data_IF_004228835295
#
_entry.id   IF_004228835295
#
_cell.length_a   1.000
_cell.length_b   1.000
_cell.length_c   1.000
_cell.angle_alpha   90.00
_cell.angle_beta   90.00
_cell.angle_gamma   90.00
#
_symmetry.space_group_name_H-M   'P 1'
#
loop_
_entity.id
_entity.type
_entity.pdbx_description
1 polymer ?
#
# COMPACT_ATOMS: atom_id res chain seq x y z
N UNK A 1 -16.25 54.50 1.66
CA UNK A 1 -16.34 54.25 3.14
C UNK A 1 -17.60 53.42 3.51
N UNK A 2 -17.81 52.23 3.62
CA UNK A 2 -18.52 51.67 4.31
C UNK A 2 -17.96 49.78 4.45
N UNK A 3 -17.73 49.47 5.87
CA UNK A 3 -16.85 48.25 6.05
C UNK A 3 -18.61 47.48 6.63
N UNK A 4 -18.58 46.35 5.43
CA UNK A 4 -19.44 45.34 6.01
C UNK A 4 -18.92 44.14 6.77
N UNK A 5 -19.20 43.56 7.86
CA UNK A 5 -18.44 42.45 8.50
C UNK A 5 -18.75 41.36 7.54
N UNK A 6 -18.03 40.31 8.45
CA UNK A 6 -18.15 38.51 7.37
C UNK A 6 -18.14 38.36 8.97
N UNK A 7 -19.36 37.52 8.83
CA UNK A 7 -19.47 36.57 10.49
C UNK A 7 -18.05 36.13 10.88
N UNK A 8 -17.94 35.76 12.15
CA UNK A 8 -17.15 35.10 12.73
C UNK A 8 -17.44 33.04 13.28
N UNK A 9 -16.07 32.55 12.64
CA UNK A 9 -16.27 31.31 12.62
C UNK A 9 -15.90 30.86 14.47
N UNK A 10 -16.20 29.90 14.90
CA UNK A 10 -16.39 29.84 16.67
C UNK A 10 -14.75 29.35 16.80
N UNK A 11 -14.53 29.74 17.82
CA UNK A 11 -13.05 29.68 18.55
C UNK A 11 -13.01 27.72 19.00
N UNK A 12 -12.10 27.36 19.03
CA UNK A 12 -11.94 25.87 19.32
C UNK A 12 -11.00 26.01 20.78
N UNK A 13 -11.66 26.36 21.52
CA UNK A 13 -11.45 26.37 22.97
C UNK A 13 -11.38 24.34 22.88
N UNK A 14 -10.68 23.49 23.62
CA UNK A 14 -9.26 23.77 24.68
C UNK A 14 -8.33 22.84 24.45
N UNK A 15 -6.95 23.66 24.72
CA UNK A 15 -5.55 22.40 24.66
C UNK A 15 -5.34 22.98 25.74
N UNK A 16 -5.53 21.82 26.82
CA UNK A 16 -4.94 22.04 28.29
C UNK A 16 -3.39 22.30 28.54
N UNK A 17 -2.93 23.26 28.46
CA UNK A 17 -1.59 23.65 28.82
C UNK A 17 -1.71 23.53 30.59
N UNK A 18 -1.24 22.51 30.84
CA UNK A 18 -0.53 22.15 32.34
C UNK A 18 0.97 22.77 32.55
N UNK A 19 0.84 24.06 32.98
CA UNK A 19 2.39 24.44 33.06
C UNK A 19 2.43 24.46 34.85
N UNK A 20 2.82 23.36 35.09
CA UNK A 20 3.29 23.35 36.92
C UNK A 20 4.03 24.62 37.12
N UNK A 21 3.93 25.30 37.69
CA UNK A 21 4.58 26.51 38.44
C UNK A 21 5.53 25.89 39.44
N UNK A 22 6.79 25.59 39.44
CA UNK A 22 7.95 25.73 39.85
C UNK A 22 8.34 27.02 40.49
N UNK A 23 8.57 27.79 41.86
CA UNK A 23 8.70 28.75 42.46
C UNK A 23 9.28 28.26 43.51
N UNK A 24 10.82 28.52 43.47
CA UNK A 24 11.61 27.82 44.43
C UNK A 24 13.35 27.65 44.45
N UNK A 25 14.16 28.79 43.80
CA UNK A 25 15.49 28.85 44.06
C UNK A 25 16.12 28.08 43.73
N UNK A 26 17.03 27.95 42.92
CA UNK A 26 18.79 27.92 42.90
C UNK A 26 18.59 27.06 41.14
N UNK A 27 20.04 28.15 41.35
CA UNK A 27 20.54 27.85 39.36
C UNK A 27 20.53 26.89 38.91
N UNK A 28 19.83 26.53 37.51
CA UNK A 28 19.37 25.70 36.60
C UNK A 28 20.83 25.49 35.88
N UNK A 29 21.16 24.58 36.66
CA UNK A 29 22.44 23.47 36.32
C UNK A 29 22.49 23.23 34.78
N UNK A 30 23.61 23.39 33.82
CA UNK A 30 23.95 23.53 32.17
C UNK A 30 23.39 21.91 31.96
N UNK A 31 23.13 20.52 32.55
CA UNK A 31 22.51 19.74 32.27
C UNK A 31 21.15 19.51 31.92
N UNK A 32 20.23 20.48 33.44
CA UNK A 32 18.92 20.40 33.15
C UNK A 32 18.31 21.03 31.76
N UNK A 33 19.44 22.27 31.72
CA UNK A 33 18.72 23.16 30.32
C UNK A 33 19.18 22.44 29.63
N UNK A 34 20.34 22.24 29.07
CA UNK A 34 20.28 21.24 28.00
C UNK A 34 19.52 20.20 28.06
N UNK A 35 19.19 19.38 28.80
CA UNK A 35 17.82 18.48 28.23
C UNK A 35 16.65 18.85 28.34
N UNK A 36 16.50 19.86 29.01
CA UNK A 36 14.56 21.34 28.43
C UNK A 36 14.60 21.45 27.08
N UNK A 37 16.10 21.96 26.29
CA UNK A 37 16.13 22.22 25.03
C UNK A 37 15.83 21.34 24.12
N UNK A 38 16.49 19.80 24.44
CA UNK A 38 16.00 18.51 23.69
C UNK A 38 14.85 17.82 23.60
N UNK A 39 14.23 18.00 24.66
CA UNK A 39 12.34 17.92 25.33
C UNK A 39 11.85 18.61 24.24
N UNK A 40 11.74 19.84 24.25
CA UNK A 40 11.41 20.95 23.40
C UNK A 40 11.51 21.02 21.92
N UNK A 41 12.72 20.47 21.76
CA UNK A 41 12.95 20.23 19.86
C UNK A 41 12.71 19.00 19.78
N UNK A 42 11.95 18.41 20.40
CA UNK A 42 11.71 16.63 20.02
C UNK A 42 9.75 16.58 20.06
N UNK A 43 9.39 15.95 19.07
CA UNK A 43 7.84 15.35 19.07
C UNK A 43 7.48 13.97 19.09
N UNK A 44 6.66 13.55 19.49
CA UNK A 44 6.08 12.17 19.21
C UNK A 44 5.13 12.85 17.94
N UNK A 45 4.63 11.56 16.88
CA UNK A 45 4.12 11.75 16.14
C UNK A 45 3.23 10.21 16.09
N UNK A 46 2.16 9.96 16.64
CA UNK A 46 1.20 8.75 16.44
C UNK A 46 0.27 8.87 16.03
N UNK A 47 0.15 7.64 15.01
CA UNK A 47 -0.71 7.43 13.94
C UNK A 47 -2.27 6.96 15.17
N UNK A 48 -3.17 6.98 14.45
CA UNK A 48 -4.60 6.77 15.12
C UNK A 48 -4.83 5.60 14.89
N UNK A 49 -4.23 4.81 13.40
CA UNK A 49 -4.58 3.65 13.44
C UNK A 49 -3.92 2.53 14.19
N UNK A 50 -2.73 3.25 15.05
CA UNK A 50 -2.48 1.99 16.03
C UNK A 50 -3.16 1.95 17.27
N UNK A 51 -3.53 0.56 17.31
CA UNK A 51 -3.79 -0.25 18.30
C UNK A 51 -3.90 0.63 19.44
N UNK A 52 -4.74 1.10 20.42
CA UNK A 52 -4.66 1.68 21.81
C UNK A 52 -3.53 2.88 22.02
N UNK A 53 -3.31 3.33 20.67
CA UNK A 53 -2.83 4.55 20.69
C UNK A 53 -2.53 5.72 22.07
N UNK A 54 -3.42 5.94 22.95
CA UNK A 54 -3.95 6.77 23.83
C UNK A 54 -2.71 6.25 25.09
N UNK A 55 -2.73 5.07 25.42
CA UNK A 55 -1.82 4.59 26.30
C UNK A 55 -0.18 5.11 25.90
N UNK A 56 0.04 4.57 24.43
CA UNK A 56 0.88 5.38 23.87
C UNK A 56 1.31 6.70 24.03
N UNK A 57 0.15 7.21 24.22
CA UNK A 57 0.46 9.07 24.12
C UNK A 57 0.38 9.49 25.66
N UNK A 58 0.13 8.78 26.96
CA UNK A 58 -0.26 9.09 28.08
C UNK A 58 1.37 8.87 28.84
N UNK A 59 2.19 8.09 27.56
CA UNK A 59 3.24 7.27 28.27
C UNK A 59 4.84 8.25 27.40
N UNK A 60 4.20 9.42 26.79
CA UNK A 60 4.99 10.60 26.28
C UNK A 60 5.58 11.04 26.89
N UNK A 61 6.82 11.47 27.48
CA UNK A 61 7.65 12.18 28.29
C UNK A 61 6.79 13.54 28.31
N UNK A 62 6.98 14.06 29.80
CA UNK A 62 6.31 15.46 30.15
C UNK A 62 7.87 16.39 29.17
N UNK A 63 6.58 17.35 28.49
CA UNK A 63 7.47 18.47 27.88
C UNK A 63 8.02 18.03 26.39
N UNK A 64 8.16 16.80 25.91
CA UNK A 64 7.89 16.46 24.41
C UNK A 64 6.36 16.52 23.93
N UNK A 65 6.29 17.31 23.15
CA UNK A 65 4.85 17.62 22.07
C UNK A 65 4.59 16.15 21.63
N UNK A 66 3.14 15.77 21.70
CA UNK A 66 2.88 14.63 20.92
C UNK A 66 1.70 15.25 20.04
N UNK A 67 1.57 14.57 19.02
CA UNK A 67 0.43 14.86 17.83
C UNK A 67 0.04 13.74 17.45
N UNK A 68 -1.11 13.71 17.20
CA UNK A 68 -2.21 12.01 16.80
C UNK A 68 -2.58 12.83 15.44
N UNK A 69 -2.33 11.43 14.42
CA UNK A 69 -2.70 12.37 13.32
C UNK A 69 -4.15 11.04 13.24
N UNK A 70 -4.55 11.83 12.78
CA UNK A 70 -6.21 11.63 12.21
C UNK A 70 -6.35 10.68 11.10
N UNK A 71 -7.00 10.22 10.71
CA UNK A 71 -6.84 8.58 9.64
C UNK A 71 -7.76 9.12 8.23
N UNK A 72 -8.50 10.15 8.14
CA UNK A 72 -8.99 10.68 7.38
C UNK A 72 -8.33 11.96 6.57
N UNK A 73 -7.45 12.13 6.79
CA UNK A 73 -6.21 12.75 6.49
C UNK A 73 -4.77 12.74 5.98
N UNK A 74 -4.38 13.02 4.80
CA UNK A 74 -2.42 12.49 4.49
C UNK A 74 -1.92 12.85 5.82
N UNK A 75 -1.34 11.61 6.32
CA UNK A 75 -0.27 11.60 7.20
C UNK A 75 1.01 13.15 7.09
N UNK A 76 1.05 12.82 6.04
CA UNK A 76 2.62 14.06 5.69
C UNK A 76 1.95 14.93 5.51
N UNK A 77 1.04 15.11 5.36
CA UNK A 77 0.55 16.74 5.02
C UNK A 77 0.63 17.06 6.53
N UNK A 78 -0.36 16.16 7.18
CA UNK A 78 -0.48 16.43 8.99
C UNK A 78 0.97 17.06 9.55
N UNK A 79 1.79 15.78 9.21
CA UNK A 79 3.20 16.14 10.02
C UNK A 79 3.76 17.73 9.37
N UNK A 80 3.99 17.99 8.14
CA UNK A 80 4.45 18.77 7.24
C UNK A 80 3.76 20.14 7.62
N UNK A 81 2.17 20.49 7.65
CA UNK A 81 1.40 21.58 8.85
C UNK A 81 2.15 21.63 10.24
N UNK A 82 2.08 20.84 10.85
CA UNK A 82 2.97 20.73 11.96
C UNK A 82 4.29 21.91 12.45
N UNK A 83 5.12 20.64 11.51
CA UNK A 83 6.54 21.31 11.68
C UNK A 83 6.92 22.59 10.97
N UNK A 84 5.68 22.88 10.55
CA UNK A 84 5.73 24.62 9.89
C UNK A 84 5.73 25.36 10.94
N UNK A 85 4.67 25.25 11.16
CA UNK A 85 4.68 25.85 12.67
C UNK A 85 5.34 25.54 14.19
N UNK A 86 6.12 24.72 13.42
CA UNK A 86 7.06 24.85 15.07
C UNK A 86 8.73 24.18 14.34
N UNK A 87 9.03 25.67 14.26
CA UNK A 87 10.65 25.62 13.76
C UNK A 87 11.57 25.14 14.34
N UNK A 88 11.52 25.13 16.14
CA UNK A 88 12.07 24.71 17.24
C UNK A 88 12.51 23.29 17.15
N UNK A 89 11.48 22.48 16.38
CA UNK A 89 11.76 20.48 16.41
C UNK A 89 12.76 20.37 15.62
N UNK A 90 13.70 19.22 15.85
CA UNK A 90 15.30 19.03 15.17
C UNK A 90 15.06 17.51 15.58
N UNK A 91 14.28 16.81 16.05
CA UNK A 91 13.85 15.52 16.21
C UNK A 91 12.44 14.89 15.83
N UNK A 92 12.39 13.81 15.45
CA UNK A 92 10.76 13.19 15.09
C UNK A 92 10.86 11.76 15.62
N UNK A 93 9.96 10.99 16.20
CA UNK A 93 9.52 9.98 16.64
C UNK A 93 8.29 9.89 15.87
N UNK A 94 7.98 8.64 15.31
CA UNK A 94 7.00 8.78 14.27
C UNK A 94 6.65 6.97 14.87
N UNK A 95 5.01 7.13 15.02
CA UNK A 95 4.73 5.76 15.67
C UNK A 95 4.20 5.45 14.87
N UNK A 96 3.52 4.00 14.09
CA UNK A 96 2.53 3.92 12.91
C UNK A 96 2.27 2.21 12.78
N UNK A 97 1.28 1.88 11.74
CA UNK A 97 2.04 0.35 11.76
C UNK A 97 2.88 0.31 10.46
N UNK A 98 3.59 -0.37 9.83
CA UNK A 98 4.60 -0.73 9.26
C UNK A 98 4.56 -2.21 8.09
N UNK A 99 5.38 -1.82 7.01
CA UNK A 99 5.59 -3.42 6.26
C UNK A 99 6.96 -2.85 6.01
N UNK A 100 8.06 -3.78 5.31
CA UNK A 100 9.50 -3.79 4.71
C UNK A 100 9.33 -2.54 3.68
N UNK A 101 9.77 -1.66 3.46
CA UNK A 101 9.60 -0.73 2.94
C UNK A 101 8.84 0.45 3.12
N UNK A 102 7.51 0.56 3.81
CA UNK A 102 6.39 0.91 4.08
C UNK A 102 6.25 1.58 5.45
N UNK A 103 5.59 2.91 5.39
CA UNK A 103 4.95 3.74 6.68
C UNK A 103 3.32 3.82 6.17
N UNK A 104 2.64 3.69 7.21
CA UNK A 104 0.87 3.51 7.06
C UNK A 104 0.69 5.06 8.08
N UNK A 105 0.38 6.22 7.53
CA UNK A 105 0.31 7.24 8.00
C UNK A 105 -1.52 8.04 7.70
N UNK A 106 -1.98 8.15 8.67
CA UNK A 106 -3.07 8.80 8.44
C UNK A 106 -3.94 7.85 7.47
N UNK A 107 -4.72 8.55 6.29
CA UNK A 107 -5.46 7.78 5.11
C UNK A 107 -3.89 7.38 3.87
N UNK A 108 -2.60 7.72 4.36
CA UNK A 108 -1.56 7.37 3.23
C UNK A 108 -0.71 6.38 3.55
N UNK A 109 -0.38 5.98 2.63
CA UNK A 109 0.96 4.69 2.79
C UNK A 109 2.11 5.79 2.25
N UNK A 110 3.59 5.78 3.07
CA UNK A 110 4.73 6.52 2.38
C UNK A 110 5.21 5.56 2.50
N UNK A 111 6.22 5.08 0.82
CA UNK A 111 7.05 3.48 0.39
C UNK A 111 7.30 4.00 -0.75
N UNK A 112 9.18 2.96 -0.81
CA UNK A 112 9.62 3.32 -2.03
C UNK A 112 8.91 4.29 -3.27
N UNK A 113 7.81 3.55 -4.06
CA UNK A 113 7.20 3.95 -4.57
C UNK A 113 6.41 5.27 -4.95
N UNK A 114 5.69 5.87 -4.06
CA UNK A 114 5.42 7.25 -3.94
C UNK A 114 6.32 8.69 -3.33
N UNK A 115 7.32 8.12 -2.67
CA UNK A 115 8.14 8.75 -1.64
C UNK A 115 8.74 10.02 -2.53
N UNK A 116 8.95 9.83 -3.37
CA UNK A 116 8.92 11.28 -4.50
C UNK A 116 7.90 12.12 -5.01
N UNK A 117 7.04 11.29 -4.73
CA UNK A 117 5.98 12.32 -5.02
C UNK A 117 5.52 13.49 -3.84
N UNK A 118 5.56 12.73 -2.32
CA UNK A 118 5.91 13.58 -1.18
C UNK A 118 7.31 14.55 -1.30
N UNK A 119 7.82 14.44 -2.08
CA UNK A 119 9.78 15.01 -2.05
C UNK A 119 9.35 16.47 -1.61
N UNK A 120 8.21 17.10 -2.34
CA UNK A 120 8.52 18.95 -1.89
C UNK A 120 8.46 18.83 -0.26
N UNK A 121 7.22 18.60 0.14
CA UNK A 121 6.66 17.97 1.75
C UNK A 121 8.10 17.79 2.60
N UNK A 122 8.94 16.43 1.99
CA UNK A 122 9.78 16.05 2.52
C UNK A 122 11.39 16.74 3.10
N UNK A 123 11.00 17.65 1.62
CA UNK A 123 12.49 18.21 1.65
C UNK A 123 12.34 19.85 2.24
N UNK A 124 10.70 19.81 3.37
CA UNK A 124 10.39 21.36 3.63
C UNK A 124 10.67 20.90 5.29
N UNK A 125 11.44 19.50 5.42
CA UNK A 125 11.58 18.84 7.03
C UNK A 125 13.03 18.99 7.09
N UNK A 126 13.89 19.88 6.16
CA UNK A 126 15.48 19.79 6.21
C UNK A 126 16.21 20.26 7.75
N UNK A 127 15.50 20.82 8.30
CA UNK A 127 15.64 21.32 9.59
C UNK A 127 15.45 20.04 11.18
N UNK A 128 15.05 19.15 10.45
CA UNK A 128 15.07 17.74 11.08
C UNK A 128 16.33 16.89 10.75
N UNK A 129 16.45 16.81 12.11
CA UNK A 129 18.46 16.28 12.34
C UNK A 129 17.84 14.79 12.31
N UNK A 130 16.68 14.37 13.05
CA UNK A 130 16.64 12.79 13.45
C UNK A 130 15.16 12.47 13.18
N UNK A 131 15.01 11.45 12.57
CA UNK A 131 14.02 10.68 12.83
C UNK A 131 13.81 9.33 13.00
N UNK A 132 13.00 8.91 13.91
CA UNK A 132 13.07 7.68 14.49
C UNK A 132 11.65 6.85 14.04
N UNK A 133 11.59 6.06 13.29
CA UNK A 133 10.64 5.09 13.21
C UNK A 133 9.92 4.40 13.23
N UNK A 134 9.01 4.10 14.61
CA UNK A 134 8.35 2.46 14.91
C UNK A 134 7.23 2.28 14.21
N UNK A 135 7.52 1.87 13.17
CA UNK A 135 6.84 0.81 12.44
C UNK A 135 7.22 -0.14 12.33
N UNK A 136 6.54 -1.56 12.21
CA UNK A 136 6.97 -3.12 12.03
C UNK A 136 7.84 -3.16 11.17
N UNK A 137 8.86 -3.92 11.12
CA UNK A 137 9.65 -4.05 9.88
C UNK A 137 9.67 -3.36 8.83
N UNK A 138 10.19 -1.72 9.32
CA UNK A 138 10.04 -0.93 8.22
C UNK A 138 11.25 -0.94 7.56
N UNK A 139 12.33 -1.61 8.37
CA UNK A 139 13.42 -1.98 7.36
C UNK A 139 14.10 -2.62 7.69
N UNK A 140 13.14 -3.72 7.32
CA UNK A 140 13.23 -5.14 7.13
C UNK A 140 13.62 -5.33 5.66
N UNK A 141 14.73 -6.40 5.33
CA UNK A 141 15.09 -7.03 4.08
C UNK A 141 15.71 -5.68 3.38
N UNK A 142 15.74 -5.96 1.80
CA UNK A 142 16.56 -4.41 0.80
C UNK A 142 15.92 -3.38 0.53
N UNK A 143 14.24 -3.70 0.40
CA UNK A 143 13.42 -2.60 0.69
C UNK A 143 13.30 -1.62 1.56
N UNK A 144 13.18 -2.69 2.94
CA UNK A 144 13.16 -1.91 4.15
C UNK A 144 14.53 -0.40 4.63
N UNK A 145 15.92 -1.49 4.13
CA UNK A 145 16.91 -0.57 3.85
C UNK A 145 16.92 0.71 2.33
N UNK A 146 16.50 0.10 1.28
CA UNK A 146 16.55 1.17 0.36
C UNK A 146 15.60 2.60 0.66
N UNK A 147 14.33 2.14 1.52
CA UNK A 147 13.44 3.11 1.46
C UNK A 147 13.87 4.37 2.69
N UNK A 148 14.76 3.43 4.17
CA UNK A 148 15.59 4.41 4.74
C UNK A 148 16.20 5.08 4.32
N UNK A 149 17.17 4.72 3.55
CA UNK A 149 18.22 6.06 2.37
C UNK A 149 17.42 6.75 1.78
N UNK A 150 16.51 6.29 1.26
CA UNK A 150 16.15 7.34 0.15
C UNK A 150 15.19 8.31 1.31
N UNK A 151 14.94 8.41 2.11
CA UNK A 151 13.94 9.15 3.30
C UNK A 151 15.09 9.99 3.84
N UNK A 152 16.00 9.46 4.17
CA UNK A 152 17.34 9.96 4.51
C UNK A 152 17.33 11.13 3.66
N UNK A 153 18.00 10.81 2.40
CA UNK A 153 18.55 11.98 1.52
C UNK A 153 17.67 12.56 0.76
N UNK A 154 16.27 12.34 1.09
CA UNK A 154 15.37 13.66 0.25
C UNK A 154 15.07 14.53 1.92
N UNK A 155 14.93 13.91 2.99
CA UNK A 155 15.19 14.86 4.22
C UNK A 155 16.24 15.28 4.79
N UNK A 156 17.67 15.14 4.23
CA UNK A 156 18.77 15.43 5.21
C UNK A 156 19.17 14.44 6.39
N UNK A 157 17.81 13.54 7.12
CA UNK A 157 17.73 13.32 8.21
C UNK A 157 18.74 12.40 8.41
N UNK A 158 19.31 11.89 9.81
CA UNK A 158 19.65 10.69 10.07
C UNK A 158 18.24 9.91 10.17
N UNK A 159 17.97 8.75 9.86
CA UNK A 159 17.18 7.77 9.92
C UNK A 159 17.21 6.34 10.84
N UNK A 160 16.12 6.61 11.72
CA UNK A 160 16.74 4.68 12.27
C UNK A 160 15.15 4.36 12.70
N UNK A 161 15.43 2.89 12.10
CA UNK A 161 13.56 2.05 11.85
C UNK A 161 14.12 1.13 12.25
N UNK A 162 12.92 -0.09 12.86
CA UNK A 162 12.83 -1.38 13.31
C UNK A 162 12.59 -2.40 12.05
N UNK A 163 14.07 -3.52 12.48
CA UNK A 163 13.91 -3.86 10.92
C UNK A 163 12.87 -5.49 11.67
N UNK A 164 12.03 -5.11 12.54
CA UNK A 164 11.79 -6.21 13.74
C UNK A 164 9.91 -5.88 13.81
N UNK A 165 9.23 -6.95 14.44
CA UNK A 165 7.78 -6.32 14.97
C UNK A 165 7.88 -5.21 16.29
N UNK A 166 7.35 -3.73 15.80
CA UNK A 166 7.27 -3.21 17.23
C UNK A 166 6.48 -3.38 18.20
N UNK A 167 6.75 -2.95 19.36
CA UNK A 167 5.31 -3.13 20.12
C UNK A 167 6.07 -3.76 21.41
N UNK A 168 4.86 -4.46 22.53
CA UNK A 168 5.10 -5.44 23.89
C UNK A 168 5.86 -6.69 23.51
N UNK A 169 7.20 -6.58 24.70
CA UNK A 169 8.53 -7.81 24.41
C UNK A 169 7.52 -8.74 24.81
N UNK A 170 6.58 -8.86 25.38
CA UNK A 170 6.13 -10.01 26.37
C UNK A 170 4.92 -10.70 25.30
N UNK A 171 4.76 -10.22 23.78
CA UNK A 171 3.56 -10.00 22.86
C UNK A 171 4.51 -10.73 21.30
N UNK A 172 6.06 -10.57 21.75
CA UNK A 172 6.97 -10.81 20.82
C UNK A 172 7.57 -10.11 19.72
N UNK A 173 6.99 -8.33 20.50
CA UNK A 173 7.38 -7.00 20.03
C UNK A 173 8.71 -6.72 20.29
N UNK A 174 9.21 -5.50 19.37
CA UNK A 174 10.58 -4.78 20.48
C UNK A 174 10.45 -3.47 20.07
N UNK A 175 11.07 -2.75 21.02
CA UNK A 175 10.91 -1.41 20.68
C UNK A 175 12.33 -0.41 20.68
N UNK A 176 13.21 -1.47 19.74
CA UNK A 176 14.63 -0.78 19.36
C UNK A 176 14.26 -0.72 17.99
N UNK A 177 15.45 -0.11 17.38
CA UNK A 177 15.10 0.38 15.98
C UNK A 177 16.62 0.39 15.34
N UNK A 178 17.06 -1.04 14.83
CA UNK A 178 18.00 -1.74 14.85
C UNK A 178 18.59 -1.23 13.30
N UNK A 179 18.08 -0.84 12.68
CA UNK A 179 18.97 -0.42 11.13
C UNK A 179 18.87 1.16 11.46
N UNK A 180 19.84 1.69 11.04
CA UNK A 180 19.94 3.51 11.31
C UNK A 180 20.89 3.74 9.44
N UNK A 181 20.43 4.74 9.07
CA UNK A 181 20.92 5.76 7.96
C UNK A 181 21.49 6.75 8.19
N UNK A 182 22.81 8.02 8.07
CA UNK A 182 23.82 6.61 7.62
C UNK A 182 24.26 5.90 8.45
N UNK A 183 24.63 4.30 8.12
CA UNK A 183 25.54 3.54 9.15
C UNK A 183 26.60 3.82 9.48
N UNK A 184 25.78 3.90 10.84
CA UNK A 184 27.52 4.23 12.18
C UNK A 184 27.95 2.73 12.48
N UNK A 185 29.20 2.73 11.58
CA UNK A 185 30.13 1.45 12.06
C UNK A 185 30.87 1.68 12.99
N UNK A 186 30.61 0.54 13.98
CA UNK A 186 30.40 0.87 15.50
C UNK A 186 29.27 -0.74 16.34
N UNK A 187 29.53 -1.90 16.83
CA UNK A 187 28.82 -2.80 17.71
C UNK A 187 27.77 -2.03 18.58
N UNK A 188 26.41 -2.55 18.35
CA UNK A 188 25.52 -2.53 19.31
C UNK A 188 25.36 -1.33 19.58
N UNK A 189 25.32 -0.55 18.88
CA UNK A 189 24.49 1.23 19.39
C UNK A 189 23.19 1.14 19.11
N UNK A 190 22.15 0.79 19.35
CA UNK A 190 20.82 1.69 19.59
C UNK A 190 21.01 2.95 18.79
N UNK A 191 20.62 3.50 18.05
CA UNK A 191 20.71 4.99 17.70
C UNK A 191 20.50 5.58 18.77
N UNK A 192 20.54 6.38 20.12
CA UNK A 192 20.63 6.84 21.40
C UNK A 192 21.71 8.30 21.42
N UNK A 193 21.16 8.53 20.26
CA UNK A 193 21.22 9.93 20.08
C UNK A 193 20.27 10.59 21.30
N UNK A 194 19.19 9.87 21.49
CA UNK A 194 18.41 9.75 22.72
C UNK A 194 18.79 10.61 23.48
N UNK A 195 18.30 11.73 23.99
CA UNK A 195 18.49 12.65 25.46
C UNK A 195 18.86 11.56 26.34
N UNK A 196 20.03 11.02 27.03
CA UNK A 196 20.42 10.69 28.26
C UNK A 196 19.11 10.38 29.09
N UNK A 197 18.29 9.88 29.47
CA UNK A 197 17.46 9.77 29.98
C UNK A 197 16.74 8.70 31.07
N UNK A 198 18.90 8.09 31.17
CA UNK A 198 18.61 7.11 32.14
C UNK A 198 18.05 6.93 33.34
N UNK A 199 18.21 7.99 33.83
CA UNK A 199 17.77 8.59 35.18
C UNK A 199 16.06 8.55 35.69
N UNK A 200 15.45 8.03 34.14
CA UNK A 200 14.05 8.32 33.95
C UNK A 200 13.16 6.60 34.25
N UNK A 201 14.31 5.90 34.11
CA UNK A 201 13.47 4.71 33.55
C UNK A 201 12.36 4.53 32.04
N UNK A 202 13.09 5.41 31.35
CA UNK A 202 12.69 5.66 29.76
C UNK A 202 12.95 4.89 28.93
N UNK A 203 12.68 4.35 27.68
CA UNK A 203 12.95 3.92 26.83
C UNK A 203 12.68 4.88 25.28
N UNK A 204 14.05 5.29 25.26
CA UNK A 204 13.58 6.59 23.89
C UNK A 204 12.48 7.88 25.15
N UNK A 205 11.91 8.26 23.77
CA UNK A 205 10.40 8.94 24.43
C UNK A 205 9.16 8.49 25.20
N UNK A 206 9.88 7.49 25.74
CA UNK A 206 8.06 6.65 26.40
C UNK A 206 8.55 6.22 27.48
N UNK A 207 7.82 6.67 28.52
CA UNK A 207 8.03 5.73 30.06
C UNK A 207 7.99 4.28 30.14
N UNK A 208 9.35 3.52 30.74
CA UNK A 208 8.96 2.54 30.39
C UNK A 208 7.79 1.35 31.12
N UNK A 209 7.48 1.70 31.85
CA UNK A 209 6.27 1.21 32.37
C UNK A 209 4.84 1.10 31.25
N UNK A 210 5.15 2.29 31.07
CA UNK A 210 3.80 2.14 29.95
C UNK A 210 4.26 1.34 28.93
N UNK A 211 5.16 1.21 27.95
CA UNK A 211 5.84 0.53 26.91
C UNK A 211 5.90 -1.18 27.59
N UNK A 212 5.98 -1.98 28.86
CA UNK A 212 5.67 -3.14 29.13
C UNK A 212 4.58 -3.30 29.33
N UNK A 213 3.35 -2.41 29.59
CA UNK A 213 1.79 -2.82 29.62
C UNK A 213 0.77 -2.45 28.84
N UNK A 214 1.45 -1.73 27.76
CA UNK A 214 1.11 -1.19 26.30
C UNK A 214 0.90 -3.27 25.47
N UNK A 215 -0.72 -3.05 25.05
CA UNK A 215 -0.88 -4.71 24.92
C UNK A 215 -0.83 -4.55 23.09
N UNK A 216 -0.78 -3.52 22.81
CA UNK A 216 -0.22 -4.09 20.63
C UNK A 216 1.15 -4.29 20.59
N UNK A 217 1.00 -4.88 19.23
CA UNK A 217 2.01 -5.09 18.42
C UNK A 217 1.81 -4.46 16.91
N UNK A 218 2.42 -3.61 16.47
CA UNK A 218 1.77 -2.67 15.38
C UNK A 218 2.36 -3.50 14.24
N UNK A 219 2.04 -4.77 13.97
CA UNK A 219 1.51 -5.56 13.11
C UNK A 219 -0.02 -5.18 11.97
N UNK A 220 -0.01 -5.09 10.60
CA UNK A 220 -1.46 -5.28 10.09
C UNK A 220 -2.32 -6.77 11.45
N UNK A 221 -3.64 -5.59 11.79
CA UNK A 221 -5.00 -6.49 12.17
C UNK A 221 -5.78 -6.63 11.36
N UNK A 222 -6.80 -7.96 11.03
CA UNK A 222 -7.98 -8.01 10.47
C UNK A 222 -8.63 -6.89 11.18
N UNK A 223 -9.48 -5.85 10.40
CA UNK A 223 -10.44 -5.20 10.89
C UNK A 223 -11.77 -5.31 10.85
N UNK A 224 -12.03 -6.83 9.77
CA UNK A 224 -13.68 -6.85 9.26
C UNK A 224 -13.39 -8.01 8.08
N UNK A 225 -14.08 -8.74 8.03
CA UNK A 225 -14.37 -9.88 7.12
C UNK A 225 -15.43 -9.91 6.42
N UNK A 226 -15.81 -9.99 5.51
CA UNK A 226 -17.04 -10.32 4.64
C UNK A 226 -16.84 -11.91 3.99
N UNK A 227 -18.16 -12.64 4.52
CA UNK A 227 -18.39 -13.85 3.34
C UNK A 227 -19.50 -14.08 2.48
N UNK A 228 -18.57 -14.12 1.20
CA UNK A 228 -19.47 -14.02 -0.02
C UNK A 228 -20.34 -15.49 -0.25
N UNK A 229 -21.32 -15.48 -0.77
CA UNK A 229 -22.41 -16.99 -0.98
C UNK A 229 -21.05 -17.80 -2.17
N UNK A 230 -20.48 -17.26 -2.78
CA UNK A 230 -19.94 -18.28 -3.53
C UNK A 230 -17.89 -18.15 -3.15
N UNK A 231 -17.20 -18.43 -4.71
CA UNK A 231 -15.96 -18.33 -4.58
C UNK A 231 -15.02 -17.24 -4.87
N UNK A 232 -14.62 -15.93 -4.20
CA UNK A 232 -14.28 -15.30 -4.58
C UNK A 232 -12.70 -15.57 -5.25
N UNK A 233 -13.06 -14.97 -6.51
CA UNK A 233 -11.21 -15.22 -7.20
C UNK A 233 -10.69 -13.54 -7.73
N UNK A 234 -11.73 -12.94 -7.96
CA UNK A 234 -11.09 -12.04 -8.48
C UNK A 234 -11.53 -10.40 -7.46
N UNK A 235 -10.85 -9.53 -6.95
CA UNK A 235 -11.38 -8.42 -6.20
C UNK A 235 -10.65 -6.97 -6.64
N UNK A 236 -11.51 -6.21 -6.74
CA UNK A 236 -11.08 -4.50 -7.08
C UNK A 236 -12.04 -3.87 -6.21
N UNK A 237 -11.18 -3.10 -5.53
CA UNK A 237 -11.35 -1.81 -4.57
C UNK A 237 -11.69 -0.31 -5.24
N UNK A 238 -12.89 0.56 -5.36
CA UNK A 238 -13.29 1.36 -5.83
C UNK A 238 -14.06 2.34 -4.67
N UNK A 239 -13.16 3.32 -4.42
CA UNK A 239 -13.58 4.25 -3.24
C UNK A 239 -13.95 3.62 -1.94
N UNK A 240 -15.32 3.24 -1.65
CA UNK A 240 -15.83 2.72 -0.52
C UNK A 240 -17.01 1.22 -0.72
N UNK A 241 -16.38 0.64 -1.87
CA UNK A 241 -17.11 -0.27 -2.40
C UNK A 241 -15.72 -1.52 -3.04
N UNK A 242 -15.95 -2.72 -2.33
CA UNK A 242 -14.88 -3.52 -2.80
C UNK A 242 -15.93 -4.60 -4.22
N UNK A 243 -15.77 -4.98 -4.95
CA UNK A 243 -17.00 -5.36 -6.20
C UNK A 243 -15.34 -7.07 -6.89
N UNK A 244 -16.79 -7.81 -5.93
CA UNK A 244 -15.74 -9.46 -6.33
C UNK A 244 -16.38 -9.94 -7.43
N UNK A 245 -15.34 -10.85 -7.99
CA UNK A 245 -15.83 -12.03 -9.13
C UNK A 245 -16.17 -13.05 -7.96
N UNK A 246 -17.18 -13.52 -7.66
CA UNK A 246 -17.66 -14.72 -6.58
C UNK A 246 -17.80 -16.02 -7.56
N UNK A 247 -17.53 -16.35 -8.33
CA UNK A 247 -17.83 -17.78 -9.04
C UNK A 247 -19.12 -17.93 -9.77
N UNK A 248 -19.87 -18.59 -8.91
CA UNK A 248 -21.41 -18.97 -9.29
C UNK A 248 -22.00 -17.78 -9.13
N UNK A 249 -21.87 -17.14 -8.00
CA UNK A 249 -22.69 -16.12 -7.45
C UNK A 249 -22.67 -14.95 -8.31
N UNK A 250 -21.88 -15.29 -9.30
CA UNK A 250 -21.46 -13.60 -10.20
C UNK A 250 -20.63 -12.30 -9.63
N UNK A 251 -21.24 -11.52 -9.93
CA UNK A 251 -20.87 -10.25 -9.42
C UNK A 251 -21.33 -10.01 -7.79
N UNK A 252 -20.35 -9.14 -6.79
CA UNK A 252 -20.99 -9.23 -5.96
C UNK A 252 -20.36 -7.34 -5.59
N UNK A 253 -21.03 -6.52 -4.93
CA UNK A 253 -20.69 -5.09 -4.61
C UNK A 253 -21.02 -4.81 -2.73
N UNK A 254 -19.83 -5.35 -2.27
CA UNK A 254 -19.76 -5.34 -0.74
C UNK A 254 -19.38 -3.51 -0.56
N UNK A 255 -20.15 -3.27 0.49
CA UNK A 255 -19.82 -1.82 1.37
C UNK A 255 -18.78 -1.72 2.15
N UNK A 256 -17.77 -1.07 2.05
CA UNK A 256 -16.72 -1.35 2.68
C UNK A 256 -16.58 -0.27 3.42
N UNK A 257 -17.01 1.16 3.44
CA UNK A 257 -17.13 2.35 4.44
C UNK A 257 -17.20 1.88 5.99
N UNK A 258 -17.40 1.27 6.45
CA UNK A 258 -17.06 0.63 7.70
C UNK A 258 -16.42 -0.38 7.94
N UNK A 259 -15.28 -0.18 7.93
CA UNK A 259 -14.25 -1.85 7.37
C UNK A 259 -14.37 -2.81 8.39
N UNK A 260 -14.98 -2.61 9.85
CA UNK A 260 -15.07 -3.45 10.86
C UNK A 260 -16.45 -4.04 10.58
N UNK A 261 -17.22 -3.11 9.67
CA UNK A 261 -18.87 -3.96 9.86
C UNK A 261 -19.28 -4.19 7.71
N UNK A 262 -18.39 -4.69 7.09
CA UNK A 262 -18.83 -4.48 5.69
C UNK A 262 -19.93 -4.99 5.39
N UNK A 263 -21.29 -4.88 4.40
CA UNK A 263 -22.04 -4.89 4.04
C UNK A 263 -22.12 -5.29 2.75
N UNK A 264 -23.28 -6.25 1.98
CA UNK A 264 -24.02 -6.71 0.79
C UNK A 264 -24.46 -5.29 0.48
N UNK A 265 -23.68 -4.72 -0.36
CA UNK A 265 -24.91 -3.20 -1.54
C UNK A 265 -25.24 -4.01 -2.23
N UNK A 266 -25.20 -4.94 -3.07
CA UNK A 266 -26.11 -5.02 -4.42
C UNK A 266 -25.01 -5.95 -5.17
N UNK A 267 -26.02 -7.30 -6.14
CA UNK A 267 -24.94 -8.27 -6.81
C UNK A 267 -26.26 -8.47 -8.33
N UNK A 268 -25.54 -9.12 -9.10
CA UNK A 268 -25.41 -9.59 -10.50
C UNK A 268 -24.93 -10.57 -10.70
N UNK A 269 -26.20 -11.77 -10.62
CA UNK A 269 -25.98 -13.05 -10.97
C UNK A 269 -26.22 -13.69 -12.32
N UNK A 270 -24.29 -13.65 -12.79
CA UNK A 270 -24.42 -13.74 -14.27
C UNK A 270 -24.93 -15.01 -15.17
N UNK A 271 -25.87 -15.70 -14.40
CA UNK A 271 -26.88 -16.65 -15.12
C UNK A 271 -26.55 -17.55 -15.95
N UNK A 272 -25.64 -17.71 -16.56
CA UNK A 272 -25.40 -18.73 -17.78
C UNK A 272 -25.74 -20.23 -17.07
N UNK A 273 -25.48 -21.33 -18.29
CA UNK A 273 -25.32 -22.75 -17.27
C UNK A 273 -24.01 -23.46 -16.37
N UNK A 274 -23.36 -22.82 -17.43
CA UNK A 274 -21.54 -22.78 -16.89
C UNK A 274 -20.83 -21.40 -16.50
N UNK A 275 -21.77 -19.97 -16.21
CA UNK A 275 -20.56 -19.38 -15.45
C UNK A 275 -19.81 -19.61 -14.79
N UNK A 276 -18.59 -18.59 -14.33
CA UNK A 276 -18.08 -18.54 -13.38
C UNK A 276 -17.12 -17.53 -13.27
N UNK A 277 -17.53 -16.47 -12.49
CA UNK A 277 -17.01 -14.82 -12.35
C UNK A 277 -15.06 -15.41 -11.70
N UNK A 278 -14.21 -14.71 -12.94
CA UNK A 278 -13.21 -15.53 -12.45
C UNK A 278 -12.37 -13.67 -12.43
N UNK A 279 -12.59 -13.02 -12.82
CA UNK A 279 -12.05 -11.46 -12.44
C UNK A 279 -13.09 -10.30 -12.85
N UNK A 280 -12.82 -9.29 -12.13
CA UNK A 280 -13.45 -8.19 -12.39
C UNK A 280 -12.58 -6.66 -12.76
N UNK A 281 -12.65 -5.99 -13.59
CA UNK A 281 -12.47 -4.23 -13.23
C UNK A 281 -13.66 -3.71 -13.55
N UNK A 282 -13.38 -2.14 -12.91
CA UNK A 282 -14.41 -1.41 -12.72
C UNK A 282 -13.50 -0.50 -13.43
N UNK A 283 -14.25 0.39 -14.50
CA UNK A 283 -14.28 1.35 -14.97
C UNK A 283 -15.45 2.43 -14.97
N UNK A 284 -15.55 3.99 -14.62
CA UNK A 284 -16.28 4.54 -14.32
C UNK A 284 -17.35 3.97 -13.71
N UNK A 285 -18.54 3.57 -14.50
CA UNK A 285 -19.73 3.46 -14.30
C UNK A 285 -20.24 2.00 -14.41
N UNK A 286 -19.12 0.73 -15.02
CA UNK A 286 -19.06 -0.51 -15.46
C UNK A 286 -18.23 -1.32 -14.46
N UNK A 287 -18.54 -2.50 -14.14
CA UNK A 287 -18.06 -3.48 -14.18
C UNK A 287 -17.91 -4.63 -15.46
N UNK A 288 -16.92 -4.78 -15.29
CA UNK A 288 -16.30 -5.48 -16.52
C UNK A 288 -16.06 -7.00 -15.92
N UNK A 289 -16.50 -8.23 -16.21
CA UNK A 289 -16.08 -9.81 -15.46
C UNK A 289 -16.05 -10.62 -16.28
N UNK A 290 -14.84 -11.21 -16.39
CA UNK A 290 -14.41 -12.29 -17.18
C UNK A 290 -15.00 -13.73 -16.27
N UNK A 291 -16.24 -14.24 -17.11
CA UNK A 291 -17.29 -14.64 -16.12
C UNK A 291 -17.02 -15.96 -16.98
N UNK A 292 -15.82 -17.06 -17.26
CA UNK A 292 -15.76 -18.19 -17.53
C UNK A 292 -16.31 -18.12 -19.45
N UNK A 293 -17.52 -19.62 -19.54
CA UNK A 293 -17.99 -19.66 -20.40
C UNK A 293 -19.02 -18.96 -21.22
N UNK A 294 -19.32 -17.73 -20.52
CA UNK A 294 -19.94 -16.41 -20.94
C UNK A 294 -19.44 -15.38 -21.34
N UNK A 295 -17.71 -15.69 -21.20
CA UNK A 295 -17.31 -14.99 -21.51
C UNK A 295 -17.31 -13.23 -20.98
N UNK A 296 -17.14 -12.16 -21.67
CA UNK A 296 -17.10 -10.90 -21.19
C UNK A 296 -18.25 -10.70 -20.88
N UNK A 297 -18.66 -9.99 -19.49
CA UNK A 297 -19.85 -10.01 -19.20
C UNK A 297 -19.67 -7.90 -18.74
N UNK A 298 -20.56 -7.25 -19.34
CA UNK A 298 -20.58 -5.89 -19.33
C UNK A 298 -21.46 -5.23 -18.07
N UNK A 299 -21.65 -4.78 -17.11
CA UNK A 299 -22.88 -4.87 -15.87
C UNK A 299 -22.48 -3.35 -15.68
N UNK A 300 -23.36 -2.50 -15.41
CA UNK A 300 -23.79 -1.39 -14.81
C UNK A 300 -23.77 -1.13 -13.80
N UNK A 301 -23.14 -0.26 -13.25
CA UNK A 301 -23.08 -0.22 -11.53
C UNK A 301 -23.44 1.21 -11.39
N UNK A 302 -23.82 2.03 -12.22
CA UNK A 302 -24.54 3.21 -11.70
C UNK A 302 -25.42 3.60 -10.26
N UNK A 303 -25.86 2.08 -10.11
CA UNK A 303 -26.75 2.41 -9.31
C UNK A 303 -25.81 0.45 -8.38
N UNK A 304 -25.54 0.66 -7.43
CA UNK A 304 -24.79 -0.11 -7.02
C UNK A 304 -25.93 -1.19 -5.90
N UNK A 305 -27.11 -1.06 -5.84
CA UNK A 305 -28.09 -1.63 -5.77
C UNK A 305 -28.81 -2.81 -5.89
N UNK A 306 -28.86 -2.26 -7.14
CA UNK A 306 -29.64 -2.72 -8.13
C UNK A 306 -28.72 -2.98 -9.43
N UNK A 307 -27.87 -3.18 -9.82
CA UNK A 307 -26.67 -3.62 -10.88
C UNK A 307 -27.51 -4.15 -11.91
N UNK A 308 -26.77 -3.74 -13.32
CA UNK A 308 -27.88 -4.42 -14.58
C UNK A 308 -26.76 -4.82 -16.07
N UNK A 309 -27.20 -6.02 -16.66
CA UNK A 309 -26.06 -6.73 -17.34
C UNK A 309 -26.41 -4.69 -18.90
N UNK A 310 -25.40 -4.11 -18.73
CA UNK A 310 -25.55 -3.63 -20.03
C UNK A 310 -25.38 -4.32 -21.56
N UNK A 311 -24.16 -4.97 -21.88
CA UNK A 311 -23.81 -6.09 -22.63
C UNK A 311 -23.19 -7.00 -22.46
N UNK A 312 -22.80 -8.22 -23.38
CA UNK A 312 -21.92 -8.69 -23.01
C UNK A 312 -20.99 -9.43 -24.38
N UNK A 313 -20.00 -10.38 -24.66
CA UNK A 313 -19.39 -10.98 -25.68
C UNK A 313 -18.59 -12.10 -24.96
N UNK A 314 -19.06 -12.67 -26.08
CA UNK A 314 -18.50 -14.24 -26.18
C UNK A 314 -17.14 -14.27 -26.43
N UNK A 315 -16.70 -14.56 -25.43
CA UNK A 315 -15.07 -15.10 -26.09
C UNK A 315 -14.80 -16.36 -25.94
N UNK A 316 -15.71 -16.93 -25.18
CA UNK A 316 -15.04 -18.59 -25.16
C UNK A 316 -14.90 -18.16 -23.50
N UNK A 317 -13.74 -19.28 -22.76
CA UNK A 317 -13.41 -18.93 -21.63
C UNK A 317 -12.48 -18.31 -21.37
N UNK A 318 -13.20 -17.01 -20.64
CA UNK A 318 -12.50 -15.85 -20.08
C UNK A 318 -11.79 -16.33 -18.52
N UNK A 319 -11.02 -16.20 -17.85
CA UNK A 319 -10.10 -16.01 -17.04
C UNK A 319 -9.87 -14.55 -16.16
N UNK A 320 -9.44 -13.74 -17.38
CA UNK A 320 -8.71 -12.48 -16.87
C UNK A 320 -9.09 -11.04 -17.59
N UNK A 321 -9.75 -10.21 -17.11
CA UNK A 321 -9.74 -9.13 -17.82
C UNK A 321 -9.21 -7.74 -17.49
N UNK A 322 -8.85 -6.81 -18.37
CA UNK A 322 -8.22 -5.59 -18.30
C UNK A 322 -8.77 -4.99 -19.45
N UNK A 323 -9.70 -3.44 -18.62
CA UNK A 323 -9.73 -2.89 -19.85
C UNK A 323 -8.77 -1.23 -19.87
N UNK A 324 -8.66 -1.23 -20.81
CA UNK A 324 -7.60 0.16 -21.60
C UNK A 324 -8.41 1.22 -22.59
N UNK A 325 -8.26 2.51 -22.11
CA UNK A 325 -9.23 2.84 -23.22
C UNK A 325 -10.34 2.20 -23.25
N UNK A 326 -10.79 2.15 -24.81
CA UNK A 326 -12.03 1.57 -25.65
C UNK A 326 -12.13 0.15 -25.58
N UNK A 327 -10.72 -0.54 -25.32
CA UNK A 327 -10.41 -2.13 -25.82
C UNK A 327 -10.46 -3.09 -23.53
N UNK A 328 -11.57 -3.89 -23.73
CA UNK A 328 -11.32 -5.28 -22.98
C UNK A 328 -10.08 -6.15 -23.47
N UNK A 329 -9.09 -6.43 -22.92
CA UNK A 329 -8.41 -7.23 -23.24
C UNK A 329 -8.48 -8.59 -22.18
N UNK A 330 -8.63 -9.49 -22.69
CA UNK A 330 -9.32 -11.01 -21.74
C UNK A 330 -8.13 -12.02 -22.28
N UNK A 331 -7.76 -12.91 -21.15
CA UNK A 331 -7.52 -13.84 -20.84
C UNK A 331 -8.11 -15.22 -21.04
N UNK A 332 -8.18 -15.52 -22.16
CA UNK A 332 -8.84 -16.47 -22.93
C UNK A 332 -8.41 -17.84 -22.86
N UNK A 333 -8.92 -19.15 -22.28
CA UNK A 333 -8.36 -20.96 -22.43
C UNK A 333 -8.07 -20.83 -23.63
N UNK A 334 -8.85 -20.46 -24.97
CA UNK A 334 -8.78 -21.04 -26.35
C UNK A 334 -7.91 -20.49 -27.25
N UNK A 335 -8.11 -18.85 -27.09
CA UNK A 335 -7.24 -18.05 -27.41
C UNK A 335 -5.87 -17.62 -27.07
N UNK A 336 -5.65 -17.21 -25.84
CA UNK A 336 -5.07 -16.79 -25.05
C UNK A 336 -5.38 -15.09 -25.02
N UNK A 337 -4.84 -14.81 -26.22
CA UNK A 337 -5.29 -12.92 -25.84
C UNK A 337 -6.60 -12.90 -26.74
N UNK A 338 -7.67 -12.18 -26.38
CA UNK A 338 -8.64 -11.33 -27.07
C UNK A 338 -8.73 -10.07 -26.56
N UNK A 339 -9.10 -9.53 -27.71
CA UNK A 339 -9.12 -7.97 -27.96
C UNK A 339 -10.22 -7.72 -28.42
N UNK A 340 -11.37 -7.37 -27.56
CA UNK A 340 -12.62 -6.66 -27.64
C UNK A 340 -13.18 -4.76 -27.80
N UNK A 341 -13.17 -4.39 -28.73
CA UNK A 341 -13.73 -3.11 -28.99
C UNK A 341 -14.92 -2.76 -27.86
N UNK A 342 -15.20 -2.05 -27.02
CA UNK A 342 -16.15 -2.05 -26.17
C UNK A 342 -16.28 -0.33 -26.22
N UNK A 343 -15.94 0.40 -27.18
CA UNK A 343 -16.35 1.49 -27.37
C UNK A 343 -17.73 2.09 -27.47
N UNK A 344 -19.05 0.84 -27.73
CA UNK A 344 -19.87 0.60 -27.56
C UNK A 344 -20.41 -0.36 -26.31
N UNK A 345 -20.40 -0.41 -25.60
CA UNK A 345 -21.31 -1.42 -24.16
C UNK A 345 -21.83 -1.64 -23.91
N UNK A 346 -23.14 -1.65 -25.18
CA UNK A 346 -24.18 -3.03 -25.59
C UNK A 346 -24.04 -3.32 -26.42
N UNK A 347 -22.84 -2.99 -27.29
CA UNK A 347 -22.75 -4.29 -28.42
C UNK A 347 -21.01 -4.11 -28.75
N UNK A 348 -20.73 -4.71 -27.86
CA UNK A 348 -18.87 -5.13 -28.00
C UNK A 348 -18.95 -5.96 -29.45
N UNK A 349 -17.59 -5.82 -29.81
CA UNK A 349 -16.73 -6.13 -31.09
C UNK A 349 -15.64 -6.68 -30.96
N UNK A 350 -15.55 -8.13 -31.82
CA UNK A 350 -14.17 -8.53 -31.72
C UNK A 350 -12.94 -7.38 -32.66
N UNK A 351 -12.09 -6.97 -31.90
CA UNK A 351 -10.84 -6.23 -32.72
C UNK A 351 -9.96 -7.07 -33.22
N UNK A 352 -9.11 -8.00 -32.42
CA UNK A 352 -8.10 -9.01 -32.89
C UNK A 352 -7.82 -9.83 -31.72
N UNK A 353 -6.59 -10.53 -31.77
CA UNK A 353 -6.61 -11.85 -30.77
C UNK A 353 -5.22 -12.23 -31.60
N UNK A 354 -4.29 -12.70 -30.09
CA UNK A 354 -2.98 -13.67 -30.45
C UNK A 354 -3.20 -15.14 -29.59
N UNK A 355 -2.97 -15.99 -30.65
CA UNK A 355 -3.13 -17.50 -30.14
C UNK A 355 -1.71 -17.62 -29.57
N UNK A 356 -1.94 -17.91 -28.08
CA UNK A 356 -0.88 -18.56 -27.44
C UNK A 356 -0.47 -19.90 -27.86
N UNK A 357 1.01 -20.25 -28.33
CA UNK A 357 1.62 -21.35 -29.04
C UNK A 357 1.22 -22.63 -28.03
N UNK A 358 0.78 -22.83 -27.51
CA UNK A 358 0.40 -24.27 -26.59
C UNK A 358 -1.32 -23.65 -26.69
N UNK A 359 -2.23 -25.00 -26.44
CA UNK A 359 -3.95 -24.88 -26.13
C UNK A 359 -3.71 -25.05 -24.87
N UNK A 360 -3.51 -24.06 -23.95
CA UNK A 360 -2.92 -23.93 -22.41
C UNK A 360 -3.52 -22.59 -22.10
N UNK A 361 -4.32 -22.74 -20.71
CA UNK A 361 -4.94 -21.53 -20.83
C UNK A 361 -4.42 -20.57 -20.38
N UNK A 362 -4.69 -19.11 -21.05
CA UNK A 362 -4.33 -18.09 -20.34
C UNK A 362 -5.22 -17.76 -18.86
N UNK A 363 -4.64 -17.34 -17.78
CA UNK A 363 -5.31 -16.80 -16.41
C UNK A 363 -5.25 -16.01 -16.00
N UNK A 364 -4.44 -14.12 -16.55
CA UNK A 364 -4.48 -13.64 -16.56
C UNK A 364 -3.97 -12.88 -17.07
N UNK A 365 -3.67 -11.41 -17.59
CA UNK A 365 -3.35 -10.06 -18.65
C UNK A 365 -3.13 -9.13 -18.04
N UNK A 366 -2.12 -8.41 -18.15
CA UNK A 366 -1.88 -6.93 -17.64
C UNK A 366 -1.58 -6.02 -19.04
N UNK A 367 -1.90 -5.24 -19.27
CA UNK A 367 -1.87 -4.23 -20.70
C UNK A 367 -0.98 -2.82 -19.44
N UNK A 368 0.51 -2.23 -20.25
CA UNK A 368 1.12 -1.60 -20.03
C UNK A 368 1.94 -1.07 -21.24
N UNK A 369 1.33 0.30 -21.58
CA UNK A 369 1.53 0.99 -22.78
C UNK A 369 1.20 0.09 -23.58
N UNK A 370 2.19 -0.12 -24.63
CA UNK A 370 2.04 -1.53 -26.10
C UNK A 370 1.84 -2.57 -25.52
N UNK A 371 2.38 -3.14 -24.27
CA UNK A 371 2.48 -4.51 -24.38
C UNK A 371 1.28 -4.98 -23.87
N UNK A 372 0.79 -5.97 -24.19
CA UNK A 372 -0.49 -7.08 -23.39
C UNK A 372 1.05 -8.25 -22.25
N UNK A 373 0.50 -8.37 -20.87
CA UNK A 373 1.69 -9.43 -20.42
C UNK A 373 0.84 -10.67 -19.89
N UNK A 374 0.77 -11.45 -20.92
CA UNK A 374 -0.23 -13.05 -20.39
C UNK A 374 0.64 -14.02 -19.76
N UNK A 375 -0.36 -14.52 -18.43
CA UNK A 375 0.15 -15.66 -17.79
C UNK A 375 -0.61 -16.81 -18.36
N UNK A 376 0.34 -17.54 -18.84
CA UNK A 376 -0.12 -18.94 -19.22
C UNK A 376 0.87 -20.27 -18.74
N UNK A 377 0.18 -21.32 -18.19
CA UNK A 377 0.91 -22.39 -17.74
C UNK A 377 2.11 -22.76 -18.19
N UNK A 378 2.49 -22.37 -19.01
CA UNK A 378 4.08 -22.54 -19.67
C UNK A 378 5.14 -20.83 -19.39
N UNK A 379 4.13 -19.83 -19.17
CA UNK A 379 5.38 -18.91 -19.34
C UNK A 379 4.55 -17.57 -18.33
N UNK A 380 5.29 -16.37 -18.56
CA UNK A 380 5.27 -15.23 -18.73
C UNK A 380 5.04 -14.84 -20.90
N UNK A 381 4.05 -14.19 -21.39
CA UNK A 381 3.86 -13.94 -22.69
C UNK A 381 4.12 -12.58 -23.14
N UNK A 382 4.58 -11.85 -23.34
CA UNK A 382 4.30 -10.41 -24.20
C UNK A 382 4.48 -10.00 -25.10
N UNK A 383 3.30 -9.78 -25.18
CA UNK A 383 2.92 -9.49 -26.70
C UNK A 383 2.41 -8.24 -27.24
N UNK A 384 3.31 -7.66 -28.07
CA UNK A 384 3.23 -6.22 -28.75
C UNK A 384 1.43 -5.91 -29.48
N UNK A 385 0.83 -5.08 -28.59
CA UNK A 385 -0.18 -4.80 -29.05
C UNK A 385 -0.95 -3.23 -29.91
N UNK A 386 0.43 -2.72 -30.18
CA UNK A 386 0.51 -1.29 -31.45
C UNK A 386 -0.59 -1.20 -32.10
N UNK A 387 -0.66 -2.70 -32.76
CA UNK A 387 -1.95 -3.27 -33.55
C UNK A 387 -2.76 -4.10 -32.89
N UNK A 388 -3.80 -3.71 -32.30
CA UNK A 388 -5.18 -4.08 -32.07
C UNK A 388 -5.71 -5.57 -32.62
N UNK A 389 -5.35 -5.06 -33.92
CA UNK A 389 -5.93 -6.10 -34.76
C UNK A 389 -5.12 -7.24 -35.36
N UNK A 390 -3.83 -7.26 -34.81
CA UNK A 390 -2.98 -7.85 -35.08
C UNK A 390 -1.80 -7.58 -33.98
N UNK A 391 -1.91 -8.55 -33.15
CA UNK A 391 -1.17 -8.23 -32.11
C UNK A 391 -0.29 -9.45 -32.14
N UNK A 392 1.49 -9.49 -31.77
CA UNK A 392 2.31 -10.94 -32.25
C UNK A 392 3.17 -10.17 -30.60
N UNK A 393 3.59 -11.46 -30.96
CA UNK A 393 4.58 -12.29 -29.60
C UNK A 393 6.03 -11.44 -29.84
N UNK A 394 6.14 -10.48 -28.61
CA UNK A 394 7.43 -9.45 -28.75
C UNK A 394 8.65 -10.55 -27.39
N UNK A 395 8.40 -10.90 -26.35
CA UNK A 395 9.12 -12.26 -25.92
C UNK A 395 8.05 -12.93 -24.96
N UNK A 396 9.11 -13.94 -24.10
CA UNK A 396 8.57 -14.72 -23.49
C UNK A 396 9.48 -15.00 -22.42
N UNK A 397 8.53 -15.66 -21.17
CA UNK A 397 9.49 -16.25 -20.31
C UNK A 397 9.20 -17.63 -19.31
N UNK A 398 9.35 -18.41 -19.70
CA UNK A 398 9.08 -20.10 -19.50
C UNK A 398 9.68 -20.60 -18.29
N UNK A 399 8.32 -21.26 -17.66
CA UNK A 399 8.89 -21.58 -16.07
C UNK A 399 9.02 -23.19 -15.90
N UNK A 400 9.17 -24.21 -16.83
CA UNK A 400 9.77 -24.81 -17.21
C UNK A 400 8.98 -26.22 -16.97
N UNK A 401 7.79 -26.14 -15.87
CA UNK A 401 6.71 -27.26 -15.65
C UNK A 401 5.45 -26.97 -15.03
N UNK A 402 5.36 -25.68 -14.13
CA UNK A 402 4.81 -24.93 -13.23
C UNK A 402 3.36 -24.04 -13.76
N UNK A 403 2.51 -24.34 -13.04
CA UNK A 403 1.53 -23.28 -12.92
C UNK A 403 1.96 -21.73 -12.40
N UNK A 404 1.83 -21.10 -13.30
CA UNK A 404 1.32 -19.15 -12.87
C UNK A 404 0.01 -18.85 -13.10
N UNK A 405 -0.39 -17.94 -12.12
CA UNK A 405 -1.64 -17.31 -12.12
C UNK A 405 -2.45 -15.76 -12.22
N UNK A 406 -1.17 -15.35 -11.71
CA UNK A 406 -1.25 -13.69 -11.68
C UNK A 406 -0.04 -12.95 -12.14
N UNK A 407 -0.45 -12.01 -12.52
CA UNK A 407 1.04 -10.92 -12.84
C UNK A 407 0.55 -9.73 -12.42
N UNK A 408 1.64 -8.53 -11.98
CA UNK A 408 1.59 -7.42 -11.71
C UNK A 408 2.72 -6.76 -12.00
N UNK A 409 2.64 -6.04 -13.59
CA UNK A 409 3.81 -5.01 -14.03
C UNK A 409 4.20 -4.08 -13.21
N UNK A 410 5.67 -4.08 -12.96
CA UNK A 410 5.97 -2.23 -12.17
C UNK A 410 6.91 -2.15 -12.35
N UNK A 411 6.48 -1.37 -13.33
CA UNK A 411 7.66 0.02 -13.82
C UNK A 411 8.48 -1.46 -15.13
N UNK A 412 10.24 -2.11 -14.65
CA UNK A 412 10.93 -3.13 -15.33
C UNK A 412 10.90 -4.51 -14.98
N UNK A 413 9.52 -4.49 -14.18
CA UNK A 413 9.46 -5.86 -13.38
C UNK A 413 7.84 -6.58 -13.54
N UNK A 414 8.37 -7.71 -13.75
CA UNK A 414 6.70 -8.41 -13.74
C UNK A 414 7.04 -9.32 -12.58
N UNK A 415 5.78 -9.34 -11.68
CA UNK A 415 5.81 -10.67 -10.36
C UNK A 415 4.76 -10.86 -11.05
N UNK A 416 4.97 -12.37 -10.53
CA UNK A 416 4.08 -13.65 -11.16
C UNK A 416 4.03 -14.18 -9.71
N UNK A 417 2.64 -14.59 -9.66
CA UNK A 417 1.68 -15.02 -8.58
C UNK A 417 1.91 -16.70 -9.62
N UNK A 418 3.32 -17.37 -8.69
CA UNK A 418 3.71 -19.07 -9.13
C UNK A 418 3.26 -19.99 -8.15
N UNK A 419 3.31 -21.26 -8.55
CA UNK A 419 3.19 -22.56 -7.87
C UNK A 419 4.17 -22.71 -6.72
N UNK A 420 5.31 -22.24 -6.92
CA UNK A 420 6.54 -21.97 -6.02
C UNK A 420 6.23 -20.67 -5.32
N UNK A 421 5.48 -20.32 -5.13
CA UNK A 421 5.31 -18.37 -4.84
C UNK A 421 5.39 -17.22 -5.32
N UNK A 422 6.63 -16.44 -5.09
CA UNK A 422 6.26 -15.23 -6.14
C UNK A 422 7.81 -15.19 -7.08
N UNK A 423 7.57 -15.09 -8.19
CA UNK A 423 8.52 -14.79 -9.00
C UNK A 423 8.82 -13.54 -10.22
N UNK A 424 9.95 -12.79 -9.92
CA UNK A 424 10.03 -11.72 -10.07
C UNK A 424 10.92 -11.83 -11.46
N UNK A 425 10.42 -10.93 -12.66
CA UNK A 425 10.93 -11.32 -13.81
C UNK A 425 11.46 -9.50 -15.21
N UNK A 426 12.55 -9.69 -14.84
CA UNK A 426 12.98 -8.75 -15.76
C UNK A 426 12.65 -8.24 -16.89
N UNK A 427 12.12 -7.04 -17.04
CA UNK A 427 11.14 -6.99 -18.64
C UNK A 427 11.65 -5.50 -18.93
N UNK A 428 13.22 -4.75 -18.54
CA UNK A 428 13.15 -4.02 -19.30
C UNK A 428 13.96 -4.04 -20.16
N UNK A 429 14.11 -5.29 -20.86
CA UNK A 429 14.62 -5.24 -22.61
C UNK A 429 13.08 -6.45 -22.61
N UNK A 430 11.71 -6.40 -22.84
CA UNK A 430 10.39 -6.96 -22.87
C UNK A 430 10.88 -8.53 -24.45
N UNK A 431 11.62 -8.26 -25.26
CA UNK A 431 11.71 -9.06 -25.93
C UNK A 431 12.87 -10.56 -25.71
N UNK A 432 13.48 -10.10 -24.44
CA UNK A 432 14.16 -11.10 -23.81
C UNK A 432 13.99 -11.05 -22.27
N UNK A 433 12.65 -11.12 -21.84
CA UNK A 433 12.90 -11.80 -20.17
C UNK A 433 13.42 -12.20 -19.31
N UNK A 434 13.86 -12.08 -18.50
CA UNK A 434 14.90 -12.92 -17.95
C UNK A 434 14.23 -12.73 -16.07
N UNK A 435 14.68 -13.74 -15.74
CA UNK A 435 14.51 -14.14 -13.89
C UNK A 435 15.79 -13.03 -13.00
N UNK A 436 14.59 -12.49 -12.23
CA UNK A 436 15.41 -11.25 -11.00
C UNK A 436 15.71 -12.00 -9.76
N UNK A 437 14.85 -12.88 -9.46
CA UNK A 437 14.60 -13.41 -8.18
C UNK A 437 13.20 -14.08 -8.38
N UNK A 438 12.86 -14.98 -6.87
CA UNK A 438 12.27 -15.28 -6.50
C UNK A 438 12.03 -15.47 -5.10
N UNK A 439 10.97 -15.88 -4.32
CA UNK A 439 10.30 -15.87 -2.85
C UNK A 439 9.52 -17.16 -3.10
N UNK A 440 10.13 -17.82 -1.46
CA UNK A 440 8.99 -19.33 -2.02
C UNK A 440 8.28 -18.71 -0.26
N UNK A 441 6.43 -18.15 -1.25
CA UNK A 441 5.67 -17.89 -0.15
C UNK A 441 4.72 -19.41 -0.07
N UNK A 442 5.32 -20.27 -0.75
CA UNK A 442 4.03 -21.24 -0.69
C UNK A 442 3.29 -20.96 -1.93
N UNK A 443 2.19 -21.88 -2.63
CA UNK A 443 1.33 -21.81 -3.92
C UNK A 443 0.84 -20.15 -3.73
N UNK A 444 0.64 -19.48 -4.48
CA UNK A 444 0.45 -17.87 -4.90
C UNK A 444 -0.87 -18.29 -6.07
N UNK A 445 -1.67 -17.50 -6.09
CA UNK A 445 -2.65 -17.24 -6.86
C UNK A 445 -2.99 -16.11 -7.35
N UNK A 446 -2.38 -14.91 -6.97
CA UNK A 446 -2.45 -13.62 -7.36
C UNK A 446 -1.15 -12.72 -6.89
N UNK A 447 -1.25 -12.18 -7.32
CA UNK A 447 0.03 -10.59 -7.11
C UNK A 447 -0.82 -9.31 -6.88
N UNK A 448 -0.48 -9.05 -5.90
CA UNK A 448 -0.85 -7.43 -5.80
C UNK A 448 -0.06 -6.80 -5.04
N UNK A 449 0.90 -5.48 -5.68
CA UNK A 449 1.93 -4.68 -5.13
C UNK A 449 1.14 -3.58 -4.30
N UNK A 450 1.06 -3.58 -3.30
CA UNK A 450 0.54 -2.47 -2.75
C UNK A 450 1.58 -1.49 -2.78
N UNK A 451 1.37 -0.46 -3.50
CA UNK A 451 2.07 0.82 -3.51
C UNK A 451 2.54 1.80 -5.01
N UNK A 452 1.97 2.72 -5.15
CA UNK A 452 2.38 3.55 -6.32
C UNK A 452 3.51 3.22 -7.19
N UNK A 453 3.08 1.75 -8.02
CA UNK A 453 4.53 1.84 -9.27
C UNK A 453 4.94 2.68 -10.25
N UNK A 454 5.56 3.41 -9.61
CA UNK A 454 6.93 3.95 -10.45
C UNK A 454 8.33 4.07 -10.24
N UNK A 455 8.96 2.86 -11.00
CA UNK A 455 10.24 2.96 -11.11
C UNK A 455 11.53 2.10 -9.81
N UNK A 456 11.65 1.40 -9.57
CA UNK A 456 12.66 0.21 -9.42
C UNK A 456 13.66 0.53 -10.33
N UNK A 457 14.75 1.15 -10.03
CA UNK A 457 16.40 0.90 -10.97
C UNK A 457 17.21 0.31 -9.49
N UNK A 458 16.73 -1.41 -9.76
CA UNK A 458 17.98 -2.29 -8.91
C UNK A 458 18.82 -2.23 -9.54
N UNK A 459 20.23 -1.54 -9.31
CA UNK A 459 21.34 -1.13 -9.67
C UNK A 459 22.04 -2.89 -9.34
N UNK A 460 22.11 -3.35 -9.89
CA UNK A 460 23.19 -4.95 -9.79
C UNK A 460 24.58 -4.64 -8.72
N UNK A 461 24.69 -5.29 -7.79
CA UNK A 461 26.24 -5.53 -7.65
C UNK A 461 26.62 -6.96 -8.24
#
# INVERSE_FOLDING_TARGET
>A
MTSTLLPSLPAIDDVLFNFAQSDGLSQANPVNSARNQRLTATVVFLDAGVTDYQTLQAGVIPGIATVVLTPNQDGIEQITAFLQQNPQITTIHLVSHGAPGCLYLGNCQLNLTNIYDYRQQLQNWAKINHILLYGCQVAAGDAGTEFINKLSQITGAKIAASSRRVGNVALGGSWELEVSFPTTKGENQTFVETLDLSELQTSGVFQLDILNTYQGVFTLSLVGNYDTSGYAYGVQVVGNYAYVADGDSGLQIIDISNPTNPTLKGNYDTTSSFHWAYDVQVVGNYAYVADGDSGLQIIDISNPTTPTLKGNYDTGWAYGVQIVGNYAYIADTYTGLQIIDISNPTNPTFKGNYYTSEAVPAYDVQVVGNYAYIITRSGLQIIDISNPTNPTLNGNYNYGSDDAYGVQIVGNYAYVAHLLGLQIIDISNPSNPTLKGNYDTYFAYGVEIVGNGSKSKLKNK
#
